data_IF_136861335041
#
_entry.id   IF_136861335041
#
_cell.length_a   1.000
_cell.length_b   1.000
_cell.length_c   1.000
_cell.angle_alpha   90.00
_cell.angle_beta   90.00
_cell.angle_gamma   90.00
#
_symmetry.space_group_name_H-M   'P 1'
#
loop_
_entity.id
_entity.type
_entity.pdbx_description
1 polymer ?
#
# COMPACT_ATOMS: atom_id res chain seq x y z
N UNK A 1 4.21 27.73 -54.18
CA UNK A 1 3.47 27.36 -52.92
C UNK A 1 2.00 26.30 -53.13
N UNK A 2 2.14 25.32 -53.07
CA UNK A 2 1.22 24.42 -53.35
C UNK A 2 0.12 24.73 -51.86
N UNK A 3 -1.12 24.86 -52.62
CA UNK A 3 -2.27 24.40 -51.73
C UNK A 3 -2.14 23.96 -50.18
N UNK A 4 -1.21 23.06 -50.21
CA UNK A 4 -1.04 21.78 -49.42
C UNK A 4 -0.22 22.57 -48.06
N UNK A 5 1.03 23.31 -49.09
CA UNK A 5 1.93 23.92 -48.37
C UNK A 5 1.17 24.66 -47.27
N UNK A 6 0.36 25.70 -47.65
CA UNK A 6 -0.49 26.83 -47.39
C UNK A 6 -1.11 26.55 -45.93
N UNK A 7 -1.81 25.40 -46.12
CA UNK A 7 -2.65 25.23 -44.75
C UNK A 7 -1.60 24.03 -44.40
N UNK A 8 -0.74 23.82 -44.32
CA UNK A 8 0.50 23.05 -43.00
C UNK A 8 1.10 24.02 -42.52
N UNK A 9 1.19 25.13 -42.63
CA UNK A 9 2.21 25.99 -42.08
C UNK A 9 1.49 26.97 -40.74
N UNK A 10 0.24 26.74 -41.72
CA UNK A 10 -0.83 27.44 -40.65
C UNK A 10 -1.57 26.70 -39.63
N UNK A 11 -2.24 25.36 -39.83
CA UNK A 11 -2.41 24.50 -38.76
C UNK A 11 -1.55 23.54 -38.12
N UNK A 12 -0.19 23.36 -38.51
CA UNK A 12 1.20 22.46 -37.26
C UNK A 12 1.27 23.37 -36.49
N UNK A 13 1.60 24.68 -36.52
CA UNK A 13 1.61 25.27 -34.68
C UNK A 13 0.88 25.19 -34.16
N UNK A 14 -0.58 25.53 -34.55
CA UNK A 14 -1.37 25.06 -33.46
C UNK A 14 -1.79 23.75 -32.72
N UNK A 15 -1.12 22.47 -34.25
CA UNK A 15 -1.13 21.44 -33.60
C UNK A 15 -0.55 20.95 -32.62
N UNK A 16 0.73 21.92 -32.79
CA UNK A 16 2.05 21.30 -31.87
C UNK A 16 1.64 22.21 -30.84
N UNK A 17 1.03 23.22 -30.47
CA UNK A 17 0.52 23.32 -28.96
C UNK A 17 -0.33 22.84 -28.69
N UNK A 18 -1.60 22.12 -28.87
CA UNK A 18 -2.52 21.32 -28.83
C UNK A 18 -1.38 19.75 -28.50
N UNK A 19 -0.41 19.36 -29.14
CA UNK A 19 -0.35 18.32 -28.94
C UNK A 19 0.64 18.46 -27.95
N UNK A 20 1.21 19.33 -27.09
CA UNK A 20 2.12 19.86 -26.41
C UNK A 20 1.37 19.70 -24.85
N UNK A 21 0.27 20.16 -24.94
CA UNK A 21 -0.34 20.64 -23.77
C UNK A 21 -1.42 19.22 -23.52
N UNK A 22 -2.02 18.35 -24.41
CA UNK A 22 -2.60 17.19 -23.98
C UNK A 22 -1.37 16.37 -24.42
N UNK A 23 -0.09 15.92 -24.33
CA UNK A 23 0.87 15.49 -23.77
C UNK A 23 1.17 15.50 -22.66
N UNK A 24 1.17 16.83 -21.90
CA UNK A 24 1.50 16.86 -20.91
C UNK A 24 0.70 16.52 -19.76
N UNK A 25 -0.72 16.98 -20.72
CA UNK A 25 -2.21 16.20 -19.39
C UNK A 25 -1.89 14.68 -19.36
N UNK A 26 -1.73 14.13 -20.53
CA UNK A 26 -1.79 12.54 -20.75
C UNK A 26 -0.53 12.09 -19.45
N UNK A 27 0.36 12.34 -19.76
CA UNK A 27 1.46 12.22 -18.57
C UNK A 27 1.35 12.20 -17.15
N UNK A 28 0.93 12.98 -16.98
CA UNK A 28 0.35 13.65 -15.51
C UNK A 28 -0.64 12.79 -15.02
N UNK A 29 -1.94 12.62 -16.00
CA UNK A 29 -2.83 11.78 -15.92
C UNK A 29 -2.42 9.76 -15.72
N UNK A 30 -1.38 9.83 -15.85
CA UNK A 30 -0.39 8.66 -15.86
C UNK A 30 0.30 8.58 -14.22
N UNK A 31 0.54 9.73 -13.87
CA UNK A 31 1.81 9.77 -12.38
C UNK A 31 0.61 10.10 -11.12
N UNK A 32 -1.00 10.20 -11.38
CA UNK A 32 -1.90 10.48 -10.83
C UNK A 32 -2.69 9.04 -10.13
N UNK A 33 -2.56 8.07 -10.87
CA UNK A 33 -2.59 6.93 -10.96
C UNK A 33 -2.04 5.91 -10.10
N UNK A 34 -2.59 6.15 -9.07
CA UNK A 34 -1.98 5.30 -7.77
C UNK A 34 -1.80 4.12 -7.55
N UNK A 35 -0.08 4.02 -7.53
CA UNK A 35 0.34 3.19 -7.82
C UNK A 35 0.48 2.12 -6.67
N UNK A 36 -0.46 0.69 -7.21
CA UNK A 36 -1.15 -0.06 -6.11
C UNK A 36 0.09 -1.25 -6.38
N UNK A 37 0.97 -1.53 -5.25
CA UNK A 37 1.90 -2.35 -5.59
C UNK A 37 1.56 -3.58 -4.29
N UNK A 38 1.99 -5.02 -4.97
CA UNK A 38 1.24 -5.69 -3.78
C UNK A 38 2.75 -6.31 -3.07
N UNK A 39 2.61 -6.68 -1.61
CA UNK A 39 3.31 -7.05 -0.88
C UNK A 39 3.36 -8.18 -0.24
N UNK A 40 4.39 -9.22 -0.57
CA UNK A 40 4.53 -10.70 -0.10
C UNK A 40 4.89 -11.31 1.04
N UNK A 41 4.07 -12.03 1.96
CA UNK A 41 5.19 -12.93 2.79
C UNK A 41 6.62 -13.46 2.56
N UNK A 42 7.67 -12.85 3.44
CA UNK A 42 8.80 -13.32 3.19
C UNK A 42 9.01 -15.49 3.15
N UNK A 43 7.68 -15.19 4.40
CA UNK A 43 7.60 -16.73 5.29
C UNK A 43 6.07 -16.98 5.47
N UNK A 44 6.05 -18.35 6.28
CA UNK A 44 5.22 -18.25 6.80
C UNK A 44 4.80 -17.24 8.26
N UNK A 45 3.56 -16.62 8.17
CA UNK A 45 3.65 -15.13 9.04
C UNK A 45 3.12 -15.93 10.27
N UNK A 46 3.84 -15.50 11.46
CA UNK A 46 3.06 -15.65 12.91
C UNK A 46 3.74 -14.26 13.68
N UNK A 47 2.34 -13.31 13.33
CA UNK A 47 2.27 -11.92 14.03
C UNK A 47 2.47 -12.09 15.71
N UNK A 48 1.82 -12.88 16.42
CA UNK A 48 2.05 -13.08 17.52
C UNK A 48 3.42 -13.13 18.45
N UNK A 49 3.98 -14.21 17.48
CA UNK A 49 5.59 -14.34 17.65
C UNK A 49 6.67 -13.36 16.87
N UNK A 50 6.15 -13.12 16.48
CA UNK A 50 6.60 -11.47 15.48
C UNK A 50 7.55 -11.85 14.15
N UNK A 51 7.05 -13.05 13.60
CA UNK A 51 7.77 -13.58 12.63
C UNK A 51 6.77 -13.34 11.76
N UNK A 52 6.76 -11.81 10.78
CA UNK A 52 5.83 -11.48 9.56
C UNK A 52 6.58 -10.88 8.90
N UNK A 53 7.28 -11.07 7.88
CA UNK A 53 8.02 -10.33 6.81
C UNK A 53 7.26 -9.89 5.78
N UNK A 54 6.83 -8.74 5.37
CA UNK A 54 6.28 -8.91 3.92
C UNK A 54 6.97 -7.44 3.03
N UNK A 55 7.29 -8.31 2.12
CA UNK A 55 8.22 -8.08 1.20
C UNK A 55 7.57 -7.60 -0.74
N UNK A 56 8.09 -6.45 -0.63
CA UNK A 56 8.45 -5.85 -2.06
C UNK A 56 9.68 -5.50 -2.99
N UNK A 57 10.40 -5.96 -3.86
CA UNK A 57 11.74 -5.48 -4.04
C UNK A 57 12.45 -5.40 -2.70
N UNK A 58 13.22 -4.44 -2.66
CA UNK A 58 14.16 -3.60 -1.45
C UNK A 58 13.15 -3.34 -0.04
N UNK A 59 11.90 -3.10 -0.53
CA UNK A 59 10.73 -2.85 0.87
C UNK A 59 10.50 -3.71 1.58
N UNK A 60 10.53 -3.89 2.93
CA UNK A 60 10.24 -4.66 3.60
C UNK A 60 9.38 -3.93 4.75
N UNK A 61 8.12 -4.67 5.23
CA UNK A 61 7.42 -4.53 6.62
C UNK A 61 7.54 -5.54 7.29
N UNK A 62 7.96 -5.39 8.42
CA UNK A 62 7.54 -6.82 9.45
C UNK A 62 6.41 -5.97 10.30
N UNK A 63 5.66 -6.95 10.56
CA UNK A 63 4.07 -7.29 11.75
C UNK A 63 4.67 -7.91 12.47
N UNK A 64 4.15 -7.38 13.50
CA UNK A 64 4.14 -7.78 14.77
C UNK A 64 3.42 -7.73 16.18
N UNK A 65 3.15 -8.34 17.00
CA UNK A 65 2.18 -7.91 18.19
C UNK A 65 3.26 -7.52 19.67
N UNK A 66 2.86 -6.37 20.25
CA UNK A 66 3.86 -6.15 21.31
C UNK A 66 2.45 -5.45 22.42
N UNK A 67 2.36 -6.39 22.99
CA UNK A 67 1.72 -6.15 24.78
C UNK A 67 0.20 -5.87 24.36
N UNK A 68 -0.71 -6.56 23.26
CA UNK A 68 -1.13 -5.84 22.60
C UNK A 68 -1.99 -5.20 21.41
N UNK A 69 -0.46 -4.41 21.24
CA UNK A 69 -0.75 -3.78 20.01
C UNK A 69 -0.01 -4.07 19.10
N UNK A 70 -0.64 -4.12 17.72
CA UNK A 70 -0.11 -4.82 16.41
C UNK A 70 0.80 -3.51 16.03
N UNK A 71 1.85 -3.70 15.90
CA UNK A 71 3.14 -2.90 15.85
C UNK A 71 3.89 -2.96 14.33
N UNK A 72 3.76 -2.47 13.10
CA UNK A 72 4.89 -2.37 12.06
C UNK A 72 5.89 -2.00 12.34
N UNK A 73 7.12 -1.85 11.63
CA UNK A 73 8.15 -1.76 11.24
C UNK A 73 8.54 -1.78 9.60
N UNK A 74 8.97 -1.12 9.14
CA UNK A 74 9.16 -0.49 7.66
C UNK A 74 10.75 0.05 7.18
N UNK A 75 11.29 -0.72 6.06
CA UNK A 75 12.65 -0.21 5.75
C UNK A 75 12.54 0.99 5.10
N UNK A 76 11.24 1.72 4.22
CA UNK A 76 11.32 2.76 3.97
C UNK A 76 10.36 3.57 4.77
N UNK A 77 10.85 5.18 4.91
CA UNK A 77 9.51 6.05 5.84
C UNK A 77 8.28 5.83 4.84
N UNK A 78 6.94 5.53 5.84
CA UNK A 78 5.69 5.52 5.66
C UNK A 78 5.11 7.41 5.91
N UNK A 79 4.22 7.15 5.27
CA UNK A 79 3.26 8.50 4.91
C UNK A 79 1.57 8.24 5.97
N UNK A 80 1.06 6.89 5.92
CA UNK A 80 0.24 6.23 6.11
C UNK A 80 0.26 4.61 6.10
N UNK A 81 -0.73 4.32 7.60
CA UNK A 81 -0.54 2.70 7.20
C UNK A 81 -2.03 2.55 7.45
N UNK A 82 -3.00 1.42 7.57
CA UNK A 82 -3.53 0.63 8.14
C UNK A 82 -3.91 -0.51 7.54
N UNK A 83 -4.30 -1.49 9.08
CA UNK A 83 -4.00 -2.88 9.17
C UNK A 83 -5.64 -3.22 9.23
N UNK A 84 -5.81 -4.38 9.12
CA UNK A 84 -7.61 -4.68 8.77
C UNK A 84 -7.61 -6.12 9.28
N UNK A 85 -8.21 -6.80 10.40
CA UNK A 85 -8.59 -7.90 10.66
C UNK A 85 -9.94 -8.27 9.60
N UNK A 86 -9.73 -9.29 9.04
CA UNK A 86 -10.75 -10.09 7.97
C UNK A 86 -11.49 -11.27 8.55
N UNK A 87 -12.62 -11.37 8.52
CA UNK A 87 -13.26 -12.57 9.41
C UNK A 87 -13.53 -13.53 8.17
N UNK A 88 -14.08 -14.75 8.81
CA UNK A 88 -14.18 -15.67 8.23
C UNK A 88 -15.68 -15.70 6.98
N UNK A 89 -16.84 -14.35 7.40
CA UNK A 89 -17.45 -13.62 6.62
C UNK A 89 -16.87 -12.82 5.09
N UNK A 90 -15.79 -12.44 5.48
CA UNK A 90 -14.74 -11.63 4.75
C UNK A 90 -15.11 -9.77 5.33
N UNK A 91 -15.76 -10.18 6.05
CA UNK A 91 -15.84 -8.64 6.62
C UNK A 91 -14.13 -7.84 7.41
N UNK A 92 -13.31 -6.99 6.74
CA UNK A 92 -12.63 -6.29 7.11
C UNK A 92 -13.35 -5.16 8.44
N UNK A 93 -12.57 -5.46 9.64
CA UNK A 93 -12.04 -4.38 10.49
C UNK A 93 -11.19 -3.63 10.09
N UNK A 94 -11.11 -2.28 10.04
CA UNK A 94 -10.12 -1.47 10.27
C UNK A 94 -9.52 -1.05 11.20
N UNK A 95 -8.25 -0.47 10.97
CA UNK A 95 -7.10 -0.68 12.49
C UNK A 95 -6.18 0.63 12.09
N UNK A 96 -6.42 1.89 11.69
CA UNK A 96 -5.83 3.23 11.53
C UNK A 96 -4.30 2.70 12.55
N UNK A 97 -3.31 2.81 11.73
CA UNK A 97 -1.86 2.94 12.50
C UNK A 97 -1.55 4.22 12.84
N UNK A 98 -1.10 4.56 14.28
CA UNK A 98 -0.45 5.68 14.68
C UNK A 98 1.16 5.79 14.95
N UNK A 99 2.37 6.72 14.41
CA UNK A 99 3.22 6.67 14.11
C UNK A 99 3.51 6.83 15.93
N UNK A 100 4.26 6.21 16.23
CA UNK A 100 5.15 6.25 17.29
C UNK A 100 6.41 6.92 17.78
N UNK A 101 7.13 6.46 17.33
CA UNK A 101 8.57 6.95 17.25
C UNK A 101 8.95 8.00 16.04
N UNK A 102 9.00 7.13 14.89
CA UNK A 102 9.49 7.94 13.15
C UNK A 102 8.17 6.73 12.37
N UNK A 103 8.82 7.72 11.15
CA UNK A 103 7.66 7.13 9.85
C UNK A 103 8.15 6.01 9.44
N UNK A 104 8.82 5.13 10.36
CA UNK A 104 9.40 3.74 10.06
C UNK A 104 8.68 2.57 11.28
N UNK A 105 7.94 3.04 12.12
CA UNK A 105 7.24 2.24 13.25
C UNK A 105 6.05 3.23 13.96
N UNK A 106 4.93 2.31 13.16
CA UNK A 106 3.28 2.92 13.54
C UNK A 106 2.85 1.41 14.30
N UNK A 107 1.78 1.64 14.77
CA UNK A 107 1.30 0.75 16.24
C UNK A 107 -0.48 1.11 15.91
N UNK A 108 -0.99 0.39 16.23
CA UNK A 108 -2.52 0.00 16.90
C UNK A 108 -2.76 -0.69 17.67
N UNK A 109 -3.41 -0.53 18.65
CA UNK A 109 -4.14 -1.70 19.52
C UNK A 109 -5.69 -2.61 18.52
N UNK A 110 -4.85 -3.87 18.72
CA UNK A 110 -5.76 -4.44 17.88
C UNK A 110 -5.89 -6.03 18.75
N UNK A 111 -7.46 -6.22 18.79
CA UNK A 111 -7.90 -7.66 19.62
C UNK A 111 -7.16 -9.25 19.07
N UNK A 112 -5.96 -9.19 18.10
CA UNK A 112 -5.57 -10.20 17.62
C UNK A 112 -4.94 -11.59 18.59
N UNK A 113 -3.80 -10.37 19.93
CA UNK A 113 -4.31 -12.01 21.02
C UNK A 113 -5.28 -12.29 21.73
N UNK A 114 -6.18 -11.49 21.76
CA UNK A 114 -7.46 -11.80 22.39
C UNK A 114 -8.26 -13.12 21.71
N UNK A 115 -8.06 -12.77 20.32
CA UNK A 115 -8.74 -14.10 19.12
C UNK A 115 -7.95 -15.43 19.33
N UNK A 116 -6.80 -15.28 19.21
CA UNK A 116 -5.63 -16.59 19.78
C UNK A 116 -6.38 -17.33 20.68
N UNK A 117 -6.19 -16.57 21.70
CA UNK A 117 -7.42 -17.23 23.26
C UNK A 117 -8.41 -17.77 23.10
N UNK A 118 -9.39 -16.98 22.50
CA UNK A 118 -10.71 -17.33 22.63
C UNK A 118 -11.44 -17.79 21.90
N UNK A 119 -11.23 -18.59 20.44
CA UNK A 119 -11.77 -19.36 19.62
C UNK A 119 -11.43 -20.31 18.92
N UNK A 120 -9.75 -21.05 19.61
CA UNK A 120 -9.01 -22.23 18.99
C UNK A 120 -8.82 -22.05 17.49
N UNK A 121 -8.89 -20.61 17.19
CA UNK A 121 -8.56 -20.72 15.87
C UNK A 121 -6.94 -20.44 15.45
N UNK A 122 -6.13 -21.16 14.98
CA UNK A 122 -4.98 -21.68 14.59
C UNK A 122 -4.89 -20.46 13.85
N UNK A 123 -5.25 -19.84 12.93
CA UNK A 123 -4.87 -18.41 11.76
C UNK A 123 -5.76 -17.54 11.25
N UNK A 124 -5.47 -16.62 11.39
CA UNK A 124 -6.61 -15.16 11.24
C UNK A 124 -5.68 -14.64 9.79
N UNK A 125 -7.05 -13.92 9.05
CA UNK A 125 -6.76 -13.49 7.63
C UNK A 125 -6.32 -11.98 8.14
N UNK A 126 -5.11 -11.79 8.29
CA UNK A 126 -5.21 -9.89 8.31
C UNK A 126 -4.83 -9.15 6.38
N UNK A 127 -5.34 -7.95 6.62
CA UNK A 127 -5.02 -6.95 5.08
C UNK A 127 -3.73 -6.06 5.88
N UNK A 128 -2.90 -5.35 4.84
CA UNK A 128 -2.09 -4.08 5.97
C UNK A 128 -1.84 -3.55 4.26
N UNK A 129 -2.18 -2.16 4.45
CA UNK A 129 -2.08 -1.01 3.46
C UNK A 129 -1.51 0.14 3.90
N UNK A 130 -0.17 0.51 3.42
CA UNK A 130 0.74 1.14 3.50
C UNK A 130 0.73 2.05 2.51
N UNK A 131 1.36 3.65 2.80
CA UNK A 131 1.27 4.37 1.57
C UNK A 131 2.64 5.54 1.98
N UNK A 132 3.28 5.42 0.82
CA UNK A 132 4.75 6.01 0.57
C UNK A 132 4.61 6.69 -0.71
N UNK A 133 4.87 8.13 -0.62
CA UNK A 133 4.69 8.93 -1.35
C UNK A 133 3.75 8.72 -2.26
N UNK A 134 2.50 8.60 -2.04
CA UNK A 134 1.44 8.64 -3.15
C UNK A 134 1.40 7.01 -3.65
N UNK A 135 2.50 6.24 -4.01
CA UNK A 135 2.36 5.23 -3.47
C UNK A 135 1.49 3.95 -3.00
N UNK A 136 0.86 2.97 -3.07
CA UNK A 136 0.10 2.40 -1.90
C UNK A 136 0.70 0.74 -2.23
N UNK A 137 1.20 0.70 -1.08
CA UNK A 137 1.28 -1.07 -0.92
C UNK A 137 0.28 -1.08 -0.08
N UNK A 138 -0.29 -2.85 -0.70
CA UNK A 138 -1.29 -3.47 -0.07
C UNK A 138 -0.61 -5.15 0.02
N UNK A 139 -0.98 -6.00 1.24
CA UNK A 139 -1.10 -7.31 1.35
C UNK A 139 -1.84 -7.69 2.16
N UNK A 140 -2.43 -9.00 1.78
CA UNK A 140 -3.14 -10.03 2.25
C UNK A 140 -2.67 -10.84 2.38
N UNK A 141 -2.53 -11.08 3.70
CA UNK A 141 -1.77 -12.79 4.45
C UNK A 141 -3.22 -13.66 5.89
N UNK A 142 -2.58 -14.71 5.78
CA UNK A 142 -2.77 -15.17 7.17
C UNK A 142 -1.62 -15.33 7.66
N UNK A 143 -1.79 -15.14 9.42
CA UNK A 143 -1.06 -15.24 10.15
C UNK A 143 -1.29 -16.37 11.09
N UNK A 144 -0.73 -17.27 11.32
CA UNK A 144 -0.81 -18.05 12.57
C UNK A 144 -0.55 -17.63 13.89
N UNK A 145 -2.10 -17.73 14.57
CA UNK A 145 -2.46 -17.34 16.33
C UNK A 145 -1.62 -18.25 17.32
#
# INVERSE_FOLDING_TARGET
MNKHTKVAVLVAPLLAVLGYIASDYFIENDADKTKLITLVPESSCAVLAGECVLISGDFKVNVFDKAGSTVINATFPLDDAVLFLVDSNDNATAYPLTQVQSNYYWQAQTPLRSLATSNNTTSYKLRLIASIKGGNYISEFETLL
#
